data_IF_945378493431
#
_entry.id   IF_945378493431
#
_cell.length_a   1.000
_cell.length_b   1.000
_cell.length_c   1.000
_cell.angle_alpha   90.00
_cell.angle_beta   90.00
_cell.angle_gamma   90.00
#
_symmetry.space_group_name_H-M   'P 1'
#
loop_
_entity.id
_entity.type
_entity.pdbx_description
1 polymer ?
#
# COMPACT_ATOMS: atom_id res chain seq x y z
N UNK A 1 16.51 29.90 9.84
CA UNK A 1 16.40 28.86 8.79
C UNK A 1 15.38 27.64 8.90
N UNK A 2 14.15 28.42 8.50
CA UNK A 2 12.83 27.49 8.45
C UNK A 2 13.05 25.72 7.80
N UNK A 3 13.66 25.21 7.64
CA UNK A 3 13.31 24.03 7.19
C UNK A 3 11.70 23.74 6.76
N UNK A 4 11.64 23.95 5.31
CA UNK A 4 9.83 23.61 4.82
C UNK A 4 9.93 22.43 4.65
N UNK A 5 9.04 21.75 5.70
CA UNK A 5 9.24 20.20 5.11
C UNK A 5 8.58 20.24 4.55
N UNK A 6 8.80 19.91 2.89
CA UNK A 6 8.69 19.48 1.70
C UNK A 6 7.27 18.41 1.97
N UNK A 7 6.28 18.78 1.72
CA UNK A 7 4.92 17.39 1.75
C UNK A 7 4.90 17.01 0.67
N UNK A 8 6.03 16.33 -0.03
CA UNK A 8 6.32 15.01 -0.76
C UNK A 8 5.24 13.52 -0.88
N UNK A 9 4.27 13.92 -0.07
CA UNK A 9 3.42 13.05 -0.39
C UNK A 9 2.47 13.59 -1.16
N UNK A 10 2.33 15.08 -1.42
CA UNK A 10 1.82 15.54 -2.85
C UNK A 10 2.27 15.43 -3.85
N UNK A 11 3.05 14.97 -4.48
CA UNK A 11 3.85 14.89 -5.83
C UNK A 11 2.98 14.09 -6.56
N UNK A 12 1.98 14.16 -7.44
CA UNK A 12 1.31 13.87 -8.16
C UNK A 12 2.16 12.41 -8.70
N UNK A 13 1.98 11.12 -8.84
CA UNK A 13 2.58 9.75 -9.58
C UNK A 13 2.49 9.91 -10.83
N UNK A 14 3.64 9.58 -11.58
CA UNK A 14 3.86 9.55 -13.12
C UNK A 14 2.52 8.98 -13.76
N UNK A 15 1.66 9.20 -14.40
CA UNK A 15 0.40 8.95 -15.18
C UNK A 15 0.64 9.35 -16.37
N UNK A 16 0.73 7.72 -17.43
CA UNK A 16 0.19 7.86 -18.86
C UNK A 16 -0.86 7.40 -19.28
N UNK A 17 -1.38 8.24 -19.76
CA UNK A 17 -3.34 8.31 -20.30
C UNK A 17 -3.94 8.12 -19.23
N UNK A 18 -3.81 8.87 -18.09
CA UNK A 18 -4.60 8.64 -16.55
C UNK A 18 -4.51 7.42 -16.08
N UNK A 19 -3.40 6.62 -16.40
CA UNK A 19 -3.13 5.26 -15.77
C UNK A 19 -1.28 5.63 -14.96
N UNK A 20 -1.55 5.11 -14.06
CA UNK A 20 0.28 5.40 -12.99
C UNK A 20 0.69 4.47 -13.95
N UNK A 21 1.83 4.63 -14.20
CA UNK A 21 3.07 3.70 -14.61
C UNK A 21 3.48 2.51 -13.94
N UNK A 22 3.49 2.08 -12.73
CA UNK A 22 3.32 0.93 -11.91
C UNK A 22 2.57 0.04 -11.87
N UNK A 23 1.17 0.26 -12.06
CA UNK A 23 0.20 -0.56 -11.83
C UNK A 23 -0.03 -0.80 -13.63
N UNK A 24 0.52 0.20 -14.68
CA UNK A 24 0.20 -0.10 -16.19
C UNK A 24 1.33 -1.33 -16.66
N UNK A 25 2.60 -1.30 -15.98
CA UNK A 25 3.76 -1.81 -16.18
C UNK A 25 3.25 -3.38 -15.56
N UNK A 26 2.65 -3.62 -14.10
CA UNK A 26 2.29 -4.67 -13.91
C UNK A 26 1.10 -5.34 -14.40
N UNK A 27 0.79 -4.71 -14.69
CA UNK A 27 -0.64 -4.72 -15.24
C UNK A 27 -0.45 -5.45 -16.82
N UNK A 28 0.31 -4.82 -17.24
CA UNK A 28 0.68 -5.62 -18.93
C UNK A 28 1.48 -6.21 -19.17
N UNK A 29 2.17 -6.20 -17.68
CA UNK A 29 3.65 -7.43 -17.66
C UNK A 29 2.72 -8.60 -17.16
N UNK A 30 1.95 -8.82 -16.23
CA UNK A 30 1.44 -9.64 -15.52
C UNK A 30 0.46 -10.89 -16.87
N UNK A 31 -0.31 -9.78 -17.77
CA UNK A 31 -1.40 -10.33 -18.74
C UNK A 31 -0.42 -10.98 -19.67
N UNK A 32 0.88 -10.45 -20.25
CA UNK A 32 1.81 -10.67 -21.49
C UNK A 32 2.18 -11.88 -20.46
N UNK A 33 3.16 -12.01 -19.92
CA UNK A 33 3.43 -13.37 -18.96
C UNK A 33 1.93 -14.72 -19.16
N UNK A 34 0.86 -13.98 -18.50
CA UNK A 34 -0.05 -15.02 -18.44
C UNK A 34 -0.52 -15.61 -20.24
N UNK A 35 0.03 -14.67 -20.95
CA UNK A 35 -0.34 -15.15 -22.93
C UNK A 35 0.75 -15.91 -23.02
N UNK A 36 1.69 -16.08 -22.59
CA UNK A 36 3.23 -17.05 -22.97
C UNK A 36 2.73 -18.21 -22.25
N UNK A 37 2.51 -18.02 -20.61
CA UNK A 37 2.14 -18.96 -20.34
C UNK A 37 1.48 -20.26 -20.45
N UNK A 38 0.05 -19.65 -20.27
CA UNK A 38 -1.45 -20.61 -20.58
C UNK A 38 -2.10 -20.37 -21.90
N UNK A 39 -2.38 -18.79 -22.41
CA UNK A 39 -2.74 -19.17 -23.92
C UNK A 39 -2.93 -17.45 -24.10
N UNK A 40 -3.00 -17.75 -25.45
CA UNK A 40 -2.91 -16.11 -26.05
C UNK A 40 -4.25 -15.16 -25.73
N UNK A 41 -5.40 -16.14 -25.54
CA UNK A 41 -6.61 -15.60 -24.86
C UNK A 41 -6.71 -14.27 -23.80
N UNK A 42 -5.68 -14.26 -23.06
CA UNK A 42 -5.12 -13.24 -21.83
C UNK A 42 -4.92 -12.23 -22.46
N UNK A 43 -4.38 -11.71 -23.93
CA UNK A 43 -3.99 -10.34 -24.42
C UNK A 43 -5.30 -9.61 -24.44
N UNK A 44 -6.52 -10.94 -25.00
CA UNK A 44 -8.09 -9.73 -25.38
C UNK A 44 -8.29 -8.98 -23.88
N UNK A 45 -7.63 -9.49 -22.25
CA UNK A 45 -8.04 -8.75 -21.43
C UNK A 45 -7.21 -8.04 -20.81
N UNK A 46 -6.40 -7.44 -21.79
CA UNK A 46 -5.43 -6.59 -21.24
C UNK A 46 -5.78 -4.82 -21.14
N UNK A 47 -6.80 -5.23 -22.05
CA UNK A 47 -7.39 -3.62 -22.26
C UNK A 47 -8.70 -3.22 -20.94
N UNK A 48 -9.29 -4.49 -20.95
CA UNK A 48 -9.61 -4.66 -19.82
C UNK A 48 -9.58 -4.44 -18.04
N UNK A 49 -8.39 -4.91 -18.01
CA UNK A 49 -7.32 -4.66 -16.57
C UNK A 49 -7.26 -3.11 -17.31
N UNK A 50 -6.98 -2.53 -18.35
CA UNK A 50 -5.92 -0.81 -18.55
C UNK A 50 -7.40 -0.21 -17.94
N UNK A 51 -8.53 -1.09 -18.26
CA UNK A 51 -9.69 0.23 -18.14
C UNK A 51 -10.00 0.22 -16.54
N UNK A 52 -10.19 -0.73 -15.81
CA UNK A 52 -10.72 -1.28 -14.11
C UNK A 52 -9.47 -0.43 -14.06
N UNK A 53 -7.75 -0.32 -14.31
CA UNK A 53 -7.49 0.71 -13.21
C UNK A 53 -7.22 2.47 -13.84
N UNK A 54 -7.61 2.25 -15.19
CA UNK A 54 -8.13 3.69 -15.17
C UNK A 54 -9.19 3.98 -14.64
N UNK A 55 -10.27 3.66 -14.23
CA UNK A 55 -11.72 3.74 -13.43
C UNK A 55 -10.82 4.06 -11.60
N UNK A 56 -9.77 3.33 -11.60
CA UNK A 56 -9.45 3.46 -9.89
C UNK A 56 -8.55 4.85 -9.62
N UNK A 57 -7.72 5.39 -10.63
CA UNK A 57 -6.66 6.09 -10.94
C UNK A 57 -7.79 7.59 -11.05
N UNK A 58 -8.49 7.07 -11.55
CA UNK A 58 -9.98 8.40 -11.62
C UNK A 58 -10.70 8.75 -10.26
N UNK A 59 -10.61 7.72 -9.61
CA UNK A 59 -11.58 8.25 -8.11
C UNK A 59 -10.26 9.10 -7.39
N UNK A 60 -9.10 8.05 -7.30
CA UNK A 60 -7.95 8.49 -6.65
C UNK A 60 -6.63 8.15 -7.19
N UNK A 61 -5.90 9.46 -7.63
CA UNK A 61 -4.58 9.34 -8.25
C UNK A 61 -3.34 8.64 -7.28
N UNK A 62 -3.46 8.08 -6.30
CA UNK A 62 -2.68 8.00 -5.03
C UNK A 62 -3.30 6.57 -4.58
N UNK A 63 -4.23 5.61 -5.09
CA UNK A 63 -5.23 4.58 -4.39
C UNK A 63 -3.81 3.54 -4.11
N UNK A 64 -3.05 3.40 -5.59
CA UNK A 64 -2.53 2.60 -5.50
C UNK A 64 -1.35 2.34 -5.07
N UNK A 65 -0.77 3.38 -4.06
CA UNK A 65 0.57 3.44 -3.50
C UNK A 65 -0.09 3.40 -1.82
N UNK A 66 -1.51 3.74 -2.01
CA UNK A 66 -1.95 3.58 -0.46
C UNK A 66 -2.37 1.66 -0.69
N UNK A 67 -2.74 0.85 -1.73
CA UNK A 67 -2.84 -0.69 -1.83
C UNK A 67 -1.70 -0.87 -1.55
N UNK A 68 -0.44 -0.51 -2.03
CA UNK A 68 1.06 -1.04 -2.04
C UNK A 68 1.54 -0.67 -0.51
N UNK A 69 1.12 0.36 0.63
CA UNK A 69 1.75 0.39 1.83
C UNK A 69 0.78 -0.74 2.49
N UNK A 70 -0.66 -0.73 2.12
CA UNK A 70 -1.43 -1.65 3.09
C UNK A 70 -1.05 -3.46 2.80
N UNK A 71 -0.48 -3.61 1.80
CA UNK A 71 -0.15 -4.42 1.64
C UNK A 71 1.57 -5.27 2.22
N UNK A 72 2.39 -3.89 1.88
CA UNK A 72 3.38 -3.58 2.72
C UNK A 72 3.37 -4.22 4.42
N UNK A 73 2.79 -3.61 4.80
CA UNK A 73 1.91 -3.32 6.09
C UNK A 73 1.63 -4.99 6.50
N UNK A 74 0.37 -5.60 5.66
CA UNK A 74 0.44 -6.82 6.18
C UNK A 74 1.59 -8.28 5.83
N UNK A 75 2.19 -7.67 5.24
CA UNK A 75 3.49 -8.92 4.89
C UNK A 75 4.46 -8.30 6.03
N UNK A 76 4.44 -7.13 6.50
CA UNK A 76 5.07 -7.23 7.77
C UNK A 76 4.83 -7.87 9.02
N UNK A 77 3.15 -7.63 9.58
CA UNK A 77 2.22 -7.59 10.44
C UNK A 77 2.75 -9.39 10.44
N UNK A 78 3.97 -10.30 10.76
CA UNK A 78 3.74 -11.42 10.83
C UNK A 78 3.68 -11.18 12.68
N UNK A 79 4.00 -10.82 13.18
CA UNK A 79 3.52 -10.93 15.07
C UNK A 79 1.89 -10.86 15.17
N UNK A 80 1.17 -10.82 14.07
CA UNK A 80 -0.77 -11.03 14.35
C UNK A 80 -0.67 -11.82 15.77
N UNK A 81 0.32 -13.34 15.22
CA UNK A 81 -0.13 -14.47 16.48
C UNK A 81 0.15 -14.32 17.56
N UNK A 82 1.31 -13.58 18.08
CA UNK A 82 1.93 -13.33 18.96
C UNK A 82 1.35 -12.13 19.80
N UNK A 83 0.79 -11.17 19.40
CA UNK A 83 -0.13 -10.15 20.24
C UNK A 83 -1.51 -10.18 19.97
N UNK A 84 -1.95 -11.35 19.88
CA UNK A 84 -3.76 -11.55 20.22
C UNK A 84 -4.31 -10.79 18.87
N UNK A 85 -4.08 -10.69 17.87
CA UNK A 85 -4.36 -9.91 16.59
C UNK A 85 -4.24 -8.60 16.47
N UNK A 86 -3.17 -8.26 17.34
CA UNK A 86 -3.33 -6.63 17.08
C UNK A 86 -2.53 -6.44 16.33
N UNK A 87 -1.74 -5.13 15.63
CA UNK A 87 -1.16 -5.10 14.29
C UNK A 87 0.10 -3.81 15.61
N UNK A 88 1.24 -4.34 15.92
CA UNK A 88 1.90 -3.67 16.97
C UNK A 88 3.76 -3.80 16.18
N UNK A 89 3.90 -2.59 15.46
CA UNK A 89 4.95 -2.23 15.11
C UNK A 89 6.41 -1.91 15.76
N UNK A 90 6.10 -1.36 17.23
CA UNK A 90 6.72 -1.05 17.92
C UNK A 90 6.98 -1.64 19.17
N UNK A 91 8.64 -1.84 19.62
CA UNK A 91 8.80 -2.11 20.87
C UNK A 91 8.30 -1.34 22.15
N UNK A 92 7.10 -0.85 22.25
CA UNK A 92 7.44 -0.28 23.52
C UNK A 92 6.82 -0.82 24.84
N UNK A 93 8.45 -1.49 25.53
CA UNK A 93 7.96 -1.74 26.96
C UNK A 93 7.34 -0.74 27.65
N UNK A 94 5.83 -1.03 27.79
CA UNK A 94 5.20 -0.04 28.85
C UNK A 94 5.90 -0.20 30.19
N UNK A 95 6.80 0.58 30.40
CA UNK A 95 6.88 0.99 31.96
C UNK A 95 6.31 1.18 32.76
N UNK A 96 6.08 0.32 33.35
CA UNK A 96 4.66 0.36 35.02
C UNK A 96 5.23 1.65 35.37
N UNK A 97 5.19 2.55 35.66
CA UNK A 97 5.11 4.15 36.45
C UNK A 97 4.16 4.43 36.98
N UNK A 98 3.82 5.35 38.12
CA UNK A 98 2.36 6.02 38.42
C UNK A 98 1.27 5.18 38.30
N UNK A 99 1.37 4.27 40.09
CA UNK A 99 -0.02 4.85 40.84
C UNK A 99 0.64 4.12 41.98
N UNK A 100 1.89 4.16 42.75
CA UNK A 100 1.86 4.53 44.23
C UNK A 100 1.63 5.49 45.08
N UNK A 101 1.19 6.50 44.85
CA UNK A 101 0.62 7.95 45.47
C UNK A 101 -0.59 7.90 45.92
N UNK A 102 -1.15 6.99 47.06
CA UNK A 102 -2.68 7.39 47.53
C UNK A 102 -2.71 6.31 48.38
N UNK A 103 -2.23 5.32 49.23
CA UNK A 103 -2.46 4.63 50.37
C UNK A 103 -1.34 4.79 51.36
N UNK A 104 -0.97 5.90 52.16
CA UNK A 104 -0.79 6.13 53.27
C UNK A 104 -1.72 7.12 53.66
N UNK A 105 -2.67 6.74 54.43
CA UNK A 105 -3.25 7.80 55.70
C UNK A 105 -3.88 7.25 56.46
#
# INVERSE_FOLDING_TARGET
MHRNALFRGCTRPAMFMGVPYVPFAIGAGACLLLTFYINMFFLALLPVVVFVMRQMARRDEMIFRLLGLRWRFRTRVRNLRRHGGMWVFSPNSYRRQFHQDTTER
#
